data_IF_955869721140
#
_entry.id   IF_955869721140
#
_cell.length_a   1.000
_cell.length_b   1.000
_cell.length_c   1.000
_cell.angle_alpha   90.00
_cell.angle_beta   90.00
_cell.angle_gamma   90.00
#
_symmetry.space_group_name_H-M   'P 1'
#
loop_
_entity.id
_entity.type
_entity.pdbx_description
1 polymer ?
#
# COMPACT_ATOMS: atom_id res chain seq x y z
N UNK A 1 3.58 2.14 -45.92
CA UNK A 1 2.48 2.08 -45.38
C UNK A 1 2.35 0.41 -45.63
N UNK A 2 3.62 -0.15 -45.70
CA UNK A 2 2.72 -1.83 -45.69
C UNK A 2 3.76 -2.83 -44.73
N UNK A 3 4.92 -2.16 -43.89
CA UNK A 3 4.78 -3.10 -43.04
C UNK A 3 4.19 -3.34 -42.08
N UNK A 4 3.00 -2.36 -41.59
CA UNK A 4 2.21 -2.86 -40.41
C UNK A 4 1.40 -3.58 -40.71
N UNK A 5 0.54 -4.04 -41.84
CA UNK A 5 -0.32 -4.59 -42.81
C UNK A 5 -0.03 -6.08 -42.28
N UNK A 6 1.72 -6.42 -42.32
CA UNK A 6 2.20 -7.82 -43.02
C UNK A 6 2.37 -8.48 -40.99
N UNK A 7 2.24 -7.96 -39.75
CA UNK A 7 2.70 -7.67 -39.09
C UNK A 7 1.04 -7.92 -38.04
N UNK A 8 -0.04 -7.51 -38.32
CA UNK A 8 -1.67 -8.30 -38.16
C UNK A 8 -2.19 -8.97 -38.61
N UNK A 9 -1.65 -9.35 -40.02
CA UNK A 9 -1.94 -10.66 -40.63
C UNK A 9 -1.27 -11.97 -39.68
N UNK A 10 -0.27 -11.89 -39.03
CA UNK A 10 0.71 -13.27 -38.79
C UNK A 10 0.38 -13.26 -37.24
N UNK A 11 -0.11 -12.25 -36.47
CA UNK A 11 -0.87 -12.41 -35.09
C UNK A 11 -2.22 -13.12 -35.07
N UNK A 12 -2.90 -12.83 -36.32
CA UNK A 12 -4.55 -13.46 -36.15
C UNK A 12 -4.34 -15.02 -36.49
N UNK A 13 -3.10 -15.37 -37.51
CA UNK A 13 -3.18 -16.64 -37.60
C UNK A 13 -2.92 -17.63 -36.43
N UNK A 14 -2.02 -17.24 -34.98
CA UNK A 14 -1.50 -17.72 -34.05
C UNK A 14 -2.29 -17.73 -32.77
N UNK A 15 -3.65 -17.38 -32.69
CA UNK A 15 -4.84 -16.82 -32.20
C UNK A 15 -5.59 -17.44 -31.91
N UNK A 16 -5.86 -18.52 -33.61
CA UNK A 16 -6.59 -19.54 -34.02
C UNK A 16 -6.05 -20.82 -33.66
N UNK A 17 -4.84 -20.92 -33.46
CA UNK A 17 -4.23 -22.57 -32.90
C UNK A 17 -4.42 -23.03 -31.42
N UNK A 18 -5.17 -21.59 -30.96
CA UNK A 18 -4.50 -22.03 -29.09
C UNK A 18 -6.35 -22.22 -28.55
N UNK A 19 -7.05 -22.42 -29.33
CA UNK A 19 -8.94 -22.56 -29.18
C UNK A 19 -9.41 -24.56 -29.66
N UNK A 20 -8.41 -25.23 -29.70
CA UNK A 20 -8.84 -26.18 -30.17
C UNK A 20 -8.39 -27.59 -29.32
N UNK A 21 -8.40 -27.30 -28.08
CA UNK A 21 -8.01 -28.63 -27.17
C UNK A 21 -8.68 -28.32 -26.09
N UNK A 22 -10.11 -28.97 -26.27
CA UNK A 22 -11.03 -29.06 -24.90
C UNK A 22 -10.47 -30.42 -24.89
N UNK A 23 -10.08 -30.69 -23.63
CA UNK A 23 -9.33 -32.88 -23.31
C UNK A 23 -11.19 -32.34 -22.34
N UNK A 24 -11.50 -33.81 -21.95
CA UNK A 24 -13.28 -33.61 -21.44
C UNK A 24 -12.96 -34.44 -20.41
N UNK A 25 -13.85 -34.15 -19.45
CA UNK A 25 -13.32 -35.48 -18.27
C UNK A 25 -13.77 -36.42 -18.45
N UNK A 26 -12.76 -37.83 -17.61
CA UNK A 26 -13.40 -38.99 -17.29
C UNK A 26 -12.64 -39.48 -16.16
N UNK A 27 -13.95 -39.69 -15.07
CA UNK A 27 -14.31 -40.55 -14.12
C UNK A 27 -13.04 -41.52 -14.01
N UNK A 28 -12.48 -41.94 -12.30
CA UNK A 28 -12.11 -43.34 -11.82
C UNK A 28 -12.37 -44.23 -12.25
N UNK A 29 -11.70 -45.24 -12.90
CA UNK A 29 -12.24 -46.54 -12.30
C UNK A 29 -10.84 -46.85 -11.74
N UNK A 30 -10.61 -47.56 -10.72
CA UNK A 30 -9.33 -48.58 -10.11
C UNK A 30 -9.25 -49.70 -10.88
N UNK A 31 -8.54 -50.29 -11.12
CA UNK A 31 -7.94 -51.60 -11.70
C UNK A 31 -6.60 -51.87 -11.32
N UNK A 32 -5.72 -52.84 -10.82
CA UNK A 32 -4.80 -53.56 -10.71
C UNK A 32 -4.67 -54.31 -11.87
N UNK A 33 -3.98 -54.95 -12.36
CA UNK A 33 -3.14 -56.06 -12.76
C UNK A 33 -1.75 -55.62 -13.84
N UNK A 34 -0.46 -55.79 -12.76
CA UNK A 34 0.50 -56.32 -13.02
C UNK A 34 1.37 -56.77 -14.78
N UNK A 35 2.00 -56.09 -14.67
CA UNK A 35 3.37 -56.61 -16.04
C UNK A 35 4.66 -57.49 -14.80
N UNK A 36 5.51 -58.23 -14.80
CA UNK A 36 6.31 -58.83 -14.25
C UNK A 36 7.05 -58.36 -15.90
N UNK A 37 7.91 -57.67 -15.95
CA UNK A 37 9.35 -58.24 -16.41
C UNK A 37 10.74 -57.19 -16.04
N UNK A 38 10.87 -57.27 -14.91
CA UNK A 38 11.87 -56.52 -14.30
C UNK A 38 12.78 -57.28 -14.70
N UNK A 39 13.83 -56.72 -15.72
CA UNK A 39 15.35 -57.41 -15.86
C UNK A 39 16.03 -56.08 -16.69
N UNK A 40 16.34 -54.97 -16.04
CA UNK A 40 17.48 -54.03 -16.84
C UNK A 40 17.72 -52.67 -16.06
N UNK A 41 18.39 -52.88 -14.77
CA UNK A 41 19.01 -51.71 -14.41
C UNK A 41 19.75 -50.75 -15.56
N UNK A 42 19.31 -49.31 -15.80
CA UNK A 42 19.65 -48.79 -16.12
C UNK A 42 18.89 -47.51 -17.00
N UNK A 43 18.28 -46.45 -16.43
CA UNK A 43 18.07 -45.96 -16.74
C UNK A 43 18.05 -44.40 -16.15
N UNK A 44 18.45 -43.89 -14.61
CA UNK A 44 18.80 -43.14 -14.11
C UNK A 44 20.42 -41.82 -14.31
N UNK A 45 20.39 -42.45 -15.71
CA UNK A 45 21.86 -41.91 -16.07
C UNK A 45 21.06 -40.83 -17.10
N UNK A 46 20.30 -40.87 -17.99
CA UNK A 46 20.06 -39.66 -18.80
C UNK A 46 18.98 -38.57 -18.11
N UNK A 47 18.14 -38.74 -17.17
CA UNK A 47 17.61 -37.45 -16.92
C UNK A 47 18.58 -36.26 -16.27
N UNK A 48 20.02 -36.79 -15.57
CA UNK A 48 20.61 -35.52 -15.40
C UNK A 48 21.39 -34.79 -16.37
N UNK A 49 21.32 -35.13 -17.82
CA UNK A 49 22.37 -34.30 -18.46
C UNK A 49 20.69 -32.75 -19.21
N UNK A 50 19.46 -33.60 -19.31
CA UNK A 50 18.56 -32.52 -19.21
C UNK A 50 18.70 -31.10 -18.01
N UNK A 51 19.01 -31.56 -16.75
CA UNK A 51 18.52 -30.68 -15.73
C UNK A 51 20.18 -29.85 -15.31
N UNK A 52 21.59 -30.67 -16.37
CA UNK A 52 22.70 -29.59 -16.27
C UNK A 52 22.81 -28.59 -17.48
N UNK A 53 21.99 -28.56 -18.32
CA UNK A 53 21.47 -27.65 -19.24
C UNK A 53 20.74 -26.53 -19.34
N UNK A 54 19.81 -26.71 -18.76
CA UNK A 54 18.94 -25.09 -18.43
C UNK A 54 19.54 -24.53 -16.92
N UNK A 55 19.76 -23.34 -17.45
CA UNK A 55 20.53 -22.00 -16.41
C UNK A 55 21.18 -22.14 -15.35
N UNK A 56 22.71 -22.43 -15.48
CA UNK A 56 23.39 -21.63 -15.06
C UNK A 56 22.93 -20.46 -15.75
N UNK A 57 22.07 -19.72 -14.93
CA UNK A 57 22.12 -18.16 -15.15
C UNK A 57 22.88 -17.81 -14.20
N UNK A 58 24.00 -17.42 -14.48
CA UNK A 58 25.09 -16.29 -14.06
C UNK A 58 23.86 -15.33 -13.16
N UNK A 59 24.26 -14.86 -12.37
CA UNK A 59 23.27 -13.76 -11.48
C UNK A 59 24.61 -12.85 -11.56
N UNK A 60 24.33 -12.54 -12.80
CA UNK A 60 25.41 -10.98 -12.51
C UNK A 60 25.48 -10.22 -11.16
N UNK A 61 26.04 -10.46 -10.60
CA UNK A 61 26.14 -9.72 -9.08
C UNK A 61 26.49 -7.94 -9.61
N UNK A 62 25.12 -7.37 -9.90
CA UNK A 62 25.09 -5.93 -9.71
C UNK A 62 25.89 -5.53 -7.99
N UNK A 63 26.99 -4.70 -8.55
CA UNK A 63 28.15 -4.59 -7.68
C UNK A 63 27.81 -3.30 -7.52
N UNK A 64 27.70 -2.64 -6.61
CA UNK A 64 27.07 -1.00 -6.15
C UNK A 64 28.37 -0.27 -5.48
N UNK A 65 28.94 0.56 -5.83
CA UNK A 65 30.28 0.64 -5.52
C UNK A 65 29.38 1.66 -4.46
N UNK A 66 30.61 2.58 -3.41
CA UNK A 66 30.30 3.21 -2.09
C UNK A 66 29.62 4.47 -3.09
N UNK A 67 30.06 5.30 -4.48
CA UNK A 67 29.40 6.13 -4.80
C UNK A 67 28.39 6.55 -5.22
N UNK A 68 28.26 5.20 -5.92
CA UNK A 68 26.28 4.62 -6.79
C UNK A 68 25.52 4.40 -5.33
N UNK A 69 26.03 4.10 -4.08
CA UNK A 69 25.46 3.96 -2.64
C UNK A 69 24.85 4.96 -2.11
N UNK A 70 25.73 6.09 -2.17
CA UNK A 70 25.35 7.52 -1.70
C UNK A 70 24.09 8.36 -2.53
N UNK A 71 24.81 8.25 -4.12
CA UNK A 71 24.11 8.63 -5.01
C UNK A 71 22.46 7.76 -4.74
N UNK A 72 22.02 7.01 -4.69
CA UNK A 72 20.87 6.28 -4.37
C UNK A 72 20.15 6.59 -2.84
N UNK A 73 21.07 6.12 -1.56
CA UNK A 73 20.57 6.82 -0.86
C UNK A 73 20.05 8.65 -0.35
N UNK A 74 21.27 9.22 -1.10
CA UNK A 74 20.41 10.84 -1.59
C UNK A 74 19.14 10.62 -2.23
N UNK A 75 19.13 10.17 -3.45
CA UNK A 75 17.62 10.05 -3.89
C UNK A 75 16.57 9.58 -3.29
N UNK A 76 16.69 8.61 -2.58
CA UNK A 76 15.59 7.83 -1.43
C UNK A 76 15.20 9.03 -0.79
N UNK A 77 15.64 9.58 0.27
CA UNK A 77 15.90 10.90 0.90
C UNK A 77 15.07 12.02 0.11
N UNK A 78 15.78 12.46 -0.82
CA UNK A 78 15.24 13.63 -1.45
C UNK A 78 13.55 12.52 -2.10
N UNK A 79 13.19 11.47 -2.63
CA UNK A 79 11.80 11.19 -2.59
C UNK A 79 11.21 11.11 -0.97
N UNK A 80 11.63 10.95 0.23
CA UNK A 80 11.14 10.57 1.11
C UNK A 80 11.23 12.32 2.03
N UNK A 81 11.29 12.96 1.24
CA UNK A 81 11.33 14.09 1.96
C UNK A 81 10.32 15.33 0.79
N UNK A 82 10.52 15.44 -0.47
CA UNK A 82 9.65 15.76 -1.65
C UNK A 82 8.23 14.94 -1.72
N UNK A 83 8.01 14.04 -1.80
CA UNK A 83 7.13 13.05 -2.45
C UNK A 83 7.11 13.48 -3.47
N UNK A 84 5.66 13.88 -3.92
CA UNK A 84 5.11 14.03 -5.11
C UNK A 84 4.88 15.67 -5.23
N UNK A 85 5.42 16.53 -4.61
CA UNK A 85 5.42 17.87 -4.60
C UNK A 85 6.15 18.48 -6.02
N UNK A 86 7.22 17.56 -6.40
CA UNK A 86 7.91 18.04 -7.59
C UNK A 86 7.14 17.91 -8.68
N UNK A 87 5.92 17.42 -8.85
CA UNK A 87 4.99 17.49 -10.04
C UNK A 87 5.48 16.51 -10.93
N UNK A 88 6.73 15.17 -10.84
CA UNK A 88 7.29 14.36 -11.68
C UNK A 88 8.54 15.14 -12.38
N UNK A 89 9.28 16.29 -12.00
CA UNK A 89 9.97 16.84 -12.38
C UNK A 89 11.00 16.98 -10.98
N UNK A 90 12.44 16.21 -11.26
CA UNK A 90 13.79 16.67 -9.91
C UNK A 90 13.84 18.07 -10.19
N UNK A 91 14.10 18.67 -9.10
CA UNK A 91 14.47 19.78 -8.02
C UNK A 91 15.68 19.99 -8.65
N UNK A 92 16.21 20.73 -9.16
CA UNK A 92 17.40 21.38 -8.74
C UNK A 92 18.32 21.16 -7.55
N UNK A 93 19.61 21.13 -7.31
CA UNK A 93 19.79 21.23 -5.94
C UNK A 93 19.62 22.46 -5.06
N UNK A 94 19.85 23.58 -5.92
CA UNK A 94 19.25 24.98 -5.27
C UNK A 94 17.68 24.90 -4.37
N UNK A 95 16.57 24.20 -5.71
CA UNK A 95 15.47 24.84 -5.21
C UNK A 95 14.92 23.25 -4.44
N UNK A 96 15.80 22.17 -4.02
CA UNK A 96 15.69 21.24 -3.24
C UNK A 96 16.12 21.69 -1.86
N UNK A 97 17.41 22.41 -1.45
CA UNK A 97 17.65 23.43 -0.05
C UNK A 97 16.83 24.43 -0.09
N UNK A 98 16.26 24.81 -0.79
CA UNK A 98 15.31 26.00 -0.29
C UNK A 98 13.85 25.65 -0.07
N UNK A 99 13.79 23.94 -0.64
CA UNK A 99 12.73 23.70 -0.37
C UNK A 99 12.29 23.00 1.41
N UNK A 100 13.94 22.42 1.41
CA UNK A 100 14.09 21.99 2.76
C UNK A 100 13.95 23.09 4.22
N UNK A 101 14.53 23.75 3.72
CA UNK A 101 14.51 24.98 4.65
C UNK A 101 13.35 25.46 5.04
N UNK A 102 12.31 25.37 3.96
CA UNK A 102 11.04 25.97 4.49
C UNK A 102 9.98 25.00 5.13
N UNK A 103 10.17 24.02 3.94
CA UNK A 103 9.01 22.17 4.80
C UNK A 103 9.52 21.78 6.18
N UNK A 104 10.51 21.39 5.94
CA UNK A 104 11.10 20.93 7.43
C UNK A 104 10.93 20.77 8.59
N UNK A 105 10.91 22.64 9.20
CA UNK A 105 11.19 22.92 10.09
C UNK A 105 8.97 22.69 10.63
N UNK A 106 8.52 23.06 9.42
CA UNK A 106 6.93 23.48 9.19
C UNK A 106 6.71 21.83 9.47
N UNK A 107 6.91 21.08 8.76
CA UNK A 107 6.73 19.58 9.50
C UNK A 107 6.89 19.00 10.65
N UNK A 108 7.90 19.28 11.12
CA UNK A 108 8.11 19.19 12.68
C UNK A 108 7.49 19.53 13.75
N UNK A 109 6.92 21.26 13.57
CA UNK A 109 5.53 21.58 14.36
C UNK A 109 4.58 21.10 13.71
N UNK A 110 3.89 20.93 12.67
CA UNK A 110 2.81 21.04 12.45
C UNK A 110 2.09 19.37 12.06
N UNK A 111 3.22 18.48 12.65
CA UNK A 111 2.91 17.33 11.92
C UNK A 111 1.29 16.54 12.31
N UNK A 112 0.69 15.90 11.45
CA UNK A 112 -0.46 15.30 11.63
C UNK A 112 -0.33 13.82 11.88
N UNK A 113 -1.00 12.96 13.03
CA UNK A 113 -0.96 11.58 12.72
C UNK A 113 -2.27 11.16 12.76
N UNK A 114 -2.17 10.31 11.69
CA UNK A 114 -3.40 9.75 11.10
C UNK A 114 -3.60 8.03 11.59
N UNK A 115 -4.79 8.00 12.41
CA UNK A 115 -4.86 6.44 12.72
C UNK A 115 -6.39 6.32 12.02
N UNK A 116 -6.70 4.72 12.21
CA UNK A 116 -8.09 4.41 12.07
C UNK A 116 -8.19 3.78 12.92
N UNK A 117 -9.62 3.32 13.71
CA UNK A 117 -10.02 2.72 15.02
C UNK A 117 -11.45 2.92 15.24
N UNK A 118 -12.13 2.88 16.24
CA UNK A 118 -13.34 3.21 16.99
C UNK A 118 -12.80 4.22 17.90
N UNK A 119 -13.53 4.97 18.13
CA UNK A 119 -13.06 6.15 19.35
C UNK A 119 -13.53 5.35 20.57
N UNK A 120 -12.41 5.64 21.54
CA UNK A 120 -11.70 5.11 22.79
C UNK A 120 -11.29 4.43 22.56
N UNK A 121 -10.96 3.39 21.44
CA UNK A 121 -10.63 2.05 21.68
C UNK A 121 -9.18 2.57 20.95
N UNK A 122 -8.61 1.32 20.63
CA UNK A 122 -7.15 1.23 20.24
C UNK A 122 -7.25 1.38 18.79
N UNK A 123 -5.88 1.80 18.51
CA UNK A 123 -5.99 2.34 16.94
C UNK A 123 -5.89 1.34 16.32
N UNK A 124 -6.73 0.88 15.46
CA UNK A 124 -6.66 -0.68 14.48
C UNK A 124 -5.46 -0.61 13.62
N UNK A 125 -5.16 0.45 12.72
CA UNK A 125 -4.45 0.64 11.48
C UNK A 125 -3.94 2.26 12.14
N UNK A 126 -2.42 2.47 11.49
CA UNK A 126 -2.16 3.56 11.65
C UNK A 126 -1.21 3.93 10.24
N UNK A 127 -1.69 5.24 9.29
CA UNK A 127 -2.30 5.05 8.10
C UNK A 127 -0.30 6.11 7.94
N UNK A 128 0.33 5.26 6.96
CA UNK A 128 0.97 5.86 6.42
C UNK A 128 1.02 6.62 4.98
N UNK A 129 2.40 7.35 3.93
CA UNK A 129 2.66 7.54 2.96
C UNK A 129 1.93 7.08 1.95
N UNK A 130 1.80 6.08 1.75
CA UNK A 130 1.61 4.76 0.66
C UNK A 130 0.36 4.05 1.05
N UNK A 131 -0.32 4.50 2.28
CA UNK A 131 -1.57 4.08 2.69
C UNK A 131 -3.07 4.60 1.58
N UNK A 132 -3.63 3.35 1.07
CA UNK A 132 -4.68 4.25 -0.31
C UNK A 132 -5.86 5.02 0.80
N UNK A 133 -6.52 5.72 0.29
CA UNK A 133 -7.85 6.60 0.63
C UNK A 133 -8.97 5.69 -0.02
N UNK A 134 -10.13 6.34 0.67
CA UNK A 134 -11.67 5.73 -0.07
C UNK A 134 -11.24 5.53 -1.72
N UNK A 135 -10.87 6.84 -2.03
CA UNK A 135 -10.91 7.87 -3.25
C UNK A 135 -9.03 7.00 -4.36
N UNK A 136 -8.87 6.12 -3.67
CA UNK A 136 -8.22 5.08 -4.21
C UNK A 136 -6.36 5.82 -4.37
N UNK A 137 -6.56 7.00 -4.08
CA UNK A 137 -4.98 7.83 -4.50
C UNK A 137 -4.20 7.25 -2.72
N UNK A 138 -3.01 7.67 -2.64
CA UNK A 138 -2.37 7.36 -1.78
C UNK A 138 -2.47 8.65 -0.54
N UNK A 139 -1.90 8.37 0.73
CA UNK A 139 -2.40 9.13 2.18
C UNK A 139 -1.38 10.52 1.46
N UNK A 140 -0.23 10.48 0.73
CA UNK A 140 0.95 11.40 0.48
C UNK A 140 0.05 12.54 -0.45
N UNK A 141 -0.82 11.57 -1.08
CA UNK A 141 -1.89 13.04 -2.21
C UNK A 141 -2.40 13.56 -1.68
N UNK A 142 -2.67 13.64 -0.46
CA UNK A 142 -3.85 14.27 0.04
C UNK A 142 -2.96 15.63 0.84
N UNK A 143 -3.55 16.97 1.15
CA UNK A 143 -3.12 17.74 1.59
C UNK A 143 -2.94 17.79 2.97
N UNK A 144 -1.53 17.13 3.80
CA UNK A 144 -1.19 16.74 5.26
C UNK A 144 0.30 18.05 5.37
N UNK A 145 0.26 18.92 4.40
CA UNK A 145 1.07 20.34 5.44
C UNK A 145 0.44 21.05 5.35
N UNK A 146 0.30 21.77 6.47
CA UNK A 146 -0.63 23.14 7.15
C UNK A 146 0.75 24.05 7.46
N UNK A 147 0.72 25.46 6.96
CA UNK A 147 1.58 26.27 7.61
C UNK A 147 0.77 26.66 8.83
N UNK A 148 -0.47 26.63 9.35
CA UNK A 148 -1.15 26.87 10.72
C UNK A 148 -2.23 25.85 10.60
N UNK A 149 -2.12 25.22 11.61
CA UNK A 149 -2.96 23.96 12.21
C UNK A 149 -4.37 24.57 12.00
N UNK A 150 -6.20 23.62 11.23
CA UNK A 150 -6.94 24.26 11.60
C UNK A 150 -7.74 23.94 12.98
N UNK A 151 -7.56 24.99 13.04
CA UNK A 151 -8.76 24.76 15.03
C UNK A 151 -10.18 24.25 14.86
N UNK A 152 -10.76 23.94 13.59
CA UNK A 152 -12.27 23.15 13.39
C UNK A 152 -11.80 21.64 13.62
N UNK A 153 -12.45 21.10 14.33
CA UNK A 153 -12.57 19.29 13.87
C UNK A 153 -13.60 18.95 13.09
N UNK A 154 -13.31 17.94 12.42
CA UNK A 154 -12.23 17.26 12.02
C UNK A 154 -11.65 18.34 11.29
N UNK A 155 -10.06 17.49 11.20
CA UNK A 155 -9.09 18.23 10.29
C UNK A 155 -9.04 17.62 8.50
N UNK A 156 -10.04 18.32 7.74
CA UNK A 156 -9.88 17.87 6.41
C UNK A 156 -8.29 17.87 5.73
N UNK A 157 -8.54 16.83 5.22
CA UNK A 157 -7.14 16.25 4.20
C UNK A 157 -7.96 16.09 2.73
N UNK A 158 -7.79 17.45 1.96
CA UNK A 158 -8.36 17.41 0.82
C UNK A 158 -7.40 16.20 -0.37
N UNK A 159 -7.85 15.56 -1.19
CA UNK A 159 -7.20 14.88 -1.95
C UNK A 159 -6.45 16.23 -3.17
N UNK A 160 -5.35 15.88 -3.68
CA UNK A 160 -4.36 16.96 -4.35
C UNK A 160 -4.22 16.63 -6.00
N UNK A 161 -4.71 15.46 -6.10
CA UNK A 161 -5.41 15.21 -7.72
C UNK A 161 -6.26 15.73 -8.40
N UNK A 162 -5.34 16.22 -9.71
CA UNK A 162 -6.38 16.52 -10.81
C UNK A 162 -7.49 15.79 -10.74
N UNK A 163 -8.91 16.49 -10.28
CA UNK A 163 -10.35 15.73 -10.72
C UNK A 163 -10.75 15.15 -9.80
N UNK A 164 -9.90 14.71 -9.07
CA UNK A 164 -10.43 14.11 -7.11
C UNK A 164 -11.46 15.20 -6.70
N UNK A 165 -12.94 14.05 -6.21
CA UNK A 165 -13.88 15.11 -5.73
C UNK A 165 -13.59 14.77 -4.16
N UNK A 166 -12.67 14.03 -3.52
CA UNK A 166 -12.39 13.76 -2.73
C UNK A 166 -11.94 14.81 -1.41
N UNK A 167 -12.93 15.12 -0.41
CA UNK A 167 -12.71 16.11 0.23
C UNK A 167 -11.73 16.28 1.53
N UNK A 168 -12.00 14.94 1.92
CA UNK A 168 -11.04 14.38 3.13
C UNK A 168 -10.13 13.06 3.33
N UNK A 169 -9.35 12.87 3.33
CA UNK A 169 -8.72 11.17 3.08
C UNK A 169 -9.51 10.36 4.46
N UNK A 170 -10.02 9.43 3.79
CA UNK A 170 -10.67 8.49 4.88
C UNK A 170 -10.16 6.95 4.13
N UNK A 171 -9.79 6.37 5.43
CA UNK A 171 -9.30 5.03 5.20
C UNK A 171 -10.83 3.97 5.07
N UNK A 172 -9.88 2.83 3.78
CA UNK A 172 -11.27 1.68 4.24
C UNK A 172 -10.02 0.27 4.54
N UNK A 173 -11.24 -0.49 5.48
CA UNK A 173 -10.18 -2.09 5.81
C UNK A 173 -10.10 -2.54 4.33
N UNK A 174 -8.63 -3.85 4.03
CA UNK A 174 -8.17 -4.10 2.82
C UNK A 174 -8.28 -5.14 3.73
N UNK A 175 -9.01 -6.40 2.81
CA UNK A 175 -8.31 -7.64 3.25
C UNK A 175 -8.07 -7.92 2.02
N UNK A 176 -6.57 -8.57 2.13
CA UNK A 176 -5.85 -8.99 1.05
C UNK A 176 -5.22 -7.59 0.27
N UNK A 177 -5.23 -7.80 -0.94
CA UNK A 177 -4.98 -7.19 -2.02
C UNK A 177 -6.43 -6.12 -2.34
N UNK A 178 -7.86 -6.10 -1.78
CA UNK A 178 -8.65 -5.51 -2.23
C UNK A 178 -9.44 -4.99 -0.98
N UNK A 179 -10.22 -3.72 -1.31
CA UNK A 179 -11.17 -3.03 -0.06
C UNK A 179 -12.01 -3.96 -0.22
N UNK A 180 -12.59 -4.11 1.28
CA UNK A 180 -13.70 -4.66 1.69
C UNK A 180 -15.29 -4.01 1.21
N UNK A 181 -16.29 -4.85 0.96
CA UNK A 181 -17.30 -4.60 0.16
C UNK A 181 -17.98 -3.44 1.12
N UNK A 182 -19.05 -2.88 0.43
CA UNK A 182 -19.93 -2.13 1.18
C UNK A 182 -21.30 -3.29 1.62
N UNK A 183 -22.27 -3.10 2.60
CA UNK A 183 -23.38 -3.89 2.79
C UNK A 183 -24.03 -4.31 1.14
N UNK A 184 -24.10 -3.41 0.46
CA UNK A 184 -24.59 -3.22 -0.80
C UNK A 184 -24.03 -4.15 -2.02
N UNK A 185 -22.95 -4.63 -1.46
CA UNK A 185 -21.89 -5.35 -2.35
C UNK A 185 -20.85 -5.08 -3.64
N UNK A 186 -20.99 -3.87 -3.35
CA UNK A 186 -20.18 -3.20 -4.60
C UNK A 186 -19.01 -2.74 -3.42
N UNK A 187 -17.91 -2.06 -4.40
CA UNK A 187 -16.48 -1.99 -4.06
C UNK A 187 -16.65 -0.66 -3.94
N UNK A 188 -15.58 0.09 -2.67
CA UNK A 188 -15.56 1.40 -2.78
C UNK A 188 -15.20 2.19 -4.59
N UNK A 189 -15.10 1.83 -5.44
CA UNK A 189 -14.43 2.51 -6.78
C UNK A 189 -16.27 2.35 -7.23
N UNK A 190 -17.05 1.39 -7.08
CA UNK A 190 -18.57 1.63 -7.43
C UNK A 190 -19.24 2.81 -6.43
N UNK A 191 -18.50 3.06 -5.85
CA UNK A 191 -19.10 4.74 -4.75
C UNK A 191 -18.42 5.88 -5.18
N UNK A 192 -19.41 7.13 -4.89
CA UNK A 192 -18.67 8.56 -4.88
C UNK A 192 -17.25 8.56 -3.88
N UNK A 193 -16.53 9.30 -4.62
CA UNK A 193 -15.33 10.08 -3.72
C UNK A 193 -15.86 11.18 -2.56
N UNK A 194 -16.64 11.51 -3.14
CA UNK A 194 -17.25 12.81 -2.60
C UNK A 194 -18.26 12.32 -1.48
N UNK A 195 -18.58 13.24 -0.36
CA UNK A 195 -19.52 13.50 1.10
C UNK A 195 -20.35 12.22 0.76
N UNK A 196 -20.53 11.42 1.59
CA UNK A 196 -21.66 10.59 2.12
C UNK A 196 -21.21 9.53 0.72
N UNK A 197 -20.63 8.99 0.22
CA UNK A 197 -20.04 7.87 -0.42
C UNK A 197 -21.28 7.35 -1.19
N UNK A 198 -21.94 8.13 -1.77
CA UNK A 198 -23.53 7.38 -2.20
C UNK A 198 -22.82 6.29 -3.72
N UNK A 199 -23.86 4.92 -3.56
CA UNK A 199 -23.05 4.63 -4.94
C UNK A 199 -23.89 4.32 -6.23
N UNK A 200 -22.67 4.58 -7.06
CA UNK A 200 -23.10 4.65 -8.16
C UNK A 200 -23.59 3.39 -8.93
N UNK A 201 -24.39 2.52 -8.49
CA UNK A 201 -24.65 1.22 -9.00
C UNK A 201 -26.25 0.86 -8.64
N UNK A 202 -26.20 1.57 -7.35
CA UNK A 202 -27.95 1.11 -6.31
C UNK A 202 -28.33 2.00 -5.93
N UNK A 203 -29.79 2.63 -5.93
CA UNK A 203 -30.29 3.67 -5.06
C UNK A 203 -30.52 3.05 -3.76
N UNK A 204 -30.81 2.53 -3.09
CA UNK A 204 -31.33 1.69 -1.74
C UNK A 204 -29.94 1.67 -0.66
N UNK A 205 -29.02 2.59 -1.68
CA UNK A 205 -27.61 2.36 -0.65
C UNK A 205 -27.56 3.89 -0.25
N UNK A 206 -27.20 4.30 1.46
CA UNK A 206 -27.30 5.82 1.56
C UNK A 206 -25.57 5.98 1.89
N UNK A 207 -24.88 5.37 1.36
CA UNK A 207 -23.35 5.54 1.77
C UNK A 207 -22.61 4.27 2.20
N UNK A 208 -21.30 4.66 2.34
CA UNK A 208 -20.69 3.01 2.20
C UNK A 208 -20.38 2.89 3.89
N UNK A 209 -20.87 1.53 3.70
CA UNK A 209 -21.19 0.94 4.72
C UNK A 209 -20.27 -0.75 4.95
N UNK A 210 -19.63 -1.08 5.40
CA UNK A 210 -19.01 -1.95 5.54
C UNK A 210 -19.60 -3.30 6.79
N UNK A 211 -20.05 -3.98 6.18
CA UNK A 211 -20.01 -5.07 7.33
C UNK A 211 -19.30 -6.36 7.83
N UNK A 212 -17.49 -5.75 7.14
CA UNK A 212 -16.58 -6.34 7.45
C UNK A 212 -16.46 -7.00 9.18
N UNK A 213 -15.85 -7.48 9.82
CA UNK A 213 -15.38 -7.63 11.16
C UNK A 213 -13.62 -7.48 11.58
N UNK A 214 -13.21 -6.41 11.83
CA UNK A 214 -12.21 -5.63 12.10
C UNK A 214 -11.35 -6.68 12.85
N UNK A 215 -10.20 -7.18 13.04
CA UNK A 215 -9.50 -7.95 13.95
C UNK A 215 -9.32 -7.82 15.50
N UNK A 216 -9.66 -6.66 15.80
CA UNK A 216 -10.31 -5.86 17.19
C UNK A 216 -12.09 -6.00 17.06
N UNK A 217 -12.42 -7.02 16.83
CA UNK A 217 -14.08 -7.27 16.96
C UNK A 217 -15.22 -6.49 16.59
N UNK A 218 -14.50 -5.39 16.46
CA UNK A 218 -15.61 -4.43 15.77
C UNK A 218 -15.85 -4.02 14.29
N UNK A 219 -17.10 -4.11 14.21
CA UNK A 219 -17.47 -3.98 12.34
C UNK A 219 -16.93 -2.70 11.81
N UNK A 220 -16.76 -2.91 10.46
CA UNK A 220 -15.74 -1.86 9.83
C UNK A 220 -16.52 -0.32 10.22
N UNK A 221 -17.92 -0.48 9.91
CA UNK A 221 -18.24 0.87 10.01
C UNK A 221 -18.62 1.98 11.12
N UNK A 222 -17.82 0.88 12.51
CA UNK A 222 -17.78 1.62 13.73
C UNK A 222 -16.28 2.73 14.07
N UNK A 223 -15.66 2.01 12.74
CA UNK A 223 -14.11 2.81 12.89
C UNK A 223 -14.17 3.97 12.08
N UNK A 224 -13.44 4.77 12.32
CA UNK A 224 -13.83 6.35 11.80
C UNK A 224 -11.66 6.66 11.66
N UNK A 225 -11.80 7.31 10.84
CA UNK A 225 -10.47 8.06 10.57
C UNK A 225 -10.30 9.10 11.41
N UNK A 226 -8.81 9.42 12.32
CA UNK A 226 -8.87 10.44 13.01
C UNK A 226 -7.76 10.64 12.78
N UNK A 227 -7.57 12.02 12.67
CA UNK A 227 -7.01 13.01 11.95
C UNK A 227 -6.05 14.07 13.73
N UNK A 228 -5.10 13.69 14.67
CA UNK A 228 -4.41 14.62 15.44
C UNK A 228 -3.62 15.32 14.84
N UNK A 229 -3.06 16.33 15.94
CA UNK A 229 -2.00 17.14 16.39
C UNK A 229 -1.17 16.39 17.19
N UNK A 230 0.16 16.44 17.53
CA UNK A 230 0.97 16.18 18.41
C UNK A 230 0.57 15.91 20.28
N UNK A 231 -0.01 17.64 20.41
CA UNK A 231 -0.59 17.80 21.49
C UNK A 231 -1.79 16.93 21.90
N UNK A 232 -2.82 16.61 20.50
CA UNK A 232 -4.07 15.66 20.78
C UNK A 232 -3.68 14.46 21.14
N UNK A 233 -2.75 13.87 20.51
CA UNK A 233 -2.11 12.51 20.32
C UNK A 233 -1.63 12.09 21.73
N UNK A 234 -0.58 13.06 22.13
CA UNK A 234 -0.21 12.91 23.53
C UNK A 234 -1.09 12.82 24.71
N UNK A 235 -2.38 13.71 24.88
CA UNK A 235 -3.17 13.93 25.08
C UNK A 235 -4.16 13.00 25.42
N UNK A 236 -4.23 12.07 24.61
CA UNK A 236 -4.87 10.65 23.99
C UNK A 236 -3.90 9.36 24.73
N UNK A 237 -2.87 9.84 25.33
CA UNK A 237 -1.25 8.40 25.76
C UNK A 237 -1.06 8.10 24.64
N UNK A 238 -1.25 8.73 23.02
CA UNK A 238 -0.77 7.61 21.89
C UNK A 238 0.45 8.40 21.63
N UNK A 239 1.44 7.48 21.45
CA UNK A 239 2.63 8.01 20.79
C UNK A 239 2.75 8.65 19.56
N UNK A 240 4.24 9.49 19.85
CA UNK A 240 4.35 10.72 18.71
C UNK A 240 5.65 10.00 18.12
N UNK A 241 6.38 9.14 18.65
CA UNK A 241 7.58 8.84 17.80
C UNK A 241 8.93 10.10 17.66
N UNK A 242 9.86 9.87 17.30
CA UNK A 242 10.81 10.74 16.57
C UNK A 242 10.03 12.04 16.03
N UNK A 243 10.48 12.84 15.81
CA UNK A 243 10.41 13.74 14.58
C UNK A 243 11.56 13.59 13.10
N UNK A 244 10.78 13.57 12.55
CA UNK A 244 10.85 13.34 10.78
C UNK A 244 10.68 14.11 9.60
N UNK A 245 11.65 14.52 8.89
CA UNK A 245 11.18 15.38 7.97
C UNK A 245 10.37 14.78 7.00
N UNK A 246 9.72 13.73 6.76
CA UNK A 246 8.97 13.04 5.50
C UNK A 246 7.86 13.42 5.70
N UNK A 247 7.37 13.70 4.06
CA UNK A 247 5.86 13.52 3.77
C UNK A 247 5.04 12.46 3.77
N UNK A 248 3.87 13.13 4.83
CA UNK A 248 2.92 12.39 4.60
C UNK A 248 2.87 11.28 5.89
N UNK A 249 3.83 11.20 6.85
CA UNK A 249 4.17 10.23 7.63
C UNK A 249 2.75 9.47 8.40
N UNK A 250 2.07 10.63 8.71
CA UNK A 250 0.40 9.97 9.31
C UNK A 250 0.82 9.61 11.05
N UNK A 251 0.22 8.21 11.08
CA UNK A 251 0.44 7.88 12.69
C UNK A 251 1.54 7.02 12.10
N UNK A 252 2.47 6.97 11.66
CA UNK A 252 3.95 6.10 11.32
C UNK A 252 4.50 6.52 12.47
N UNK A 253 5.23 5.66 14.09
CA UNK A 253 5.95 6.40 14.63
C UNK A 253 7.26 5.34 14.50
N UNK A 254 7.03 4.22 14.13
CA UNK A 254 7.81 3.19 14.23
C UNK A 254 7.69 2.29 13.67
N UNK A 255 8.54 0.63 13.70
CA UNK A 255 8.29 -0.80 12.19
C UNK A 255 7.21 -0.95 12.88
N UNK A 256 6.54 -1.05 14.70
CA UNK A 256 5.62 -1.64 15.11
C UNK A 256 4.06 -1.25 14.55
N UNK A 257 4.62 -0.26 14.46
CA UNK A 257 3.25 1.16 13.64
C UNK A 257 2.77 0.09 12.16
N UNK A 258 3.21 -0.35 11.52
CA UNK A 258 3.15 -1.15 9.99
C UNK A 258 2.30 -2.17 10.02
N UNK A 259 2.40 -2.98 11.80
CA UNK A 259 1.64 -3.85 11.91
C UNK A 259 -0.23 -3.65 12.56
N UNK A 260 -1.19 -4.26 12.24
CA UNK A 260 -2.53 -3.57 12.65
C UNK A 260 -2.81 -4.33 14.11
N UNK A 261 -3.50 -2.95 14.59
CA UNK A 261 -3.30 -2.36 16.24
C UNK A 261 -3.73 -3.69 17.08
N UNK A 262 -4.21 -4.72 16.46
CA UNK A 262 -4.56 -5.67 17.33
C UNK A 262 -3.76 -6.78 17.90
N UNK A 263 -2.81 -6.71 17.29
CA UNK A 263 -1.86 -7.42 16.97
C UNK A 263 -0.38 -6.96 17.58
N UNK A 264 -0.32 -5.52 18.10
CA UNK A 264 0.76 -4.68 18.47
C UNK A 264 0.76 -5.79 20.18
N UNK A 265 2.11 -5.96 20.57
CA UNK A 265 2.27 -7.00 21.46
C UNK A 265 3.10 -5.62 22.76
N UNK A 266 3.43 -5.20 22.60
CA UNK A 266 3.70 -3.71 23.75
C UNK A 266 2.62 -2.60 23.71
N UNK A 267 2.64 -1.99 24.87
CA UNK A 267 2.20 -0.88 25.22
C UNK A 267 1.78 0.25 24.29
N UNK A 268 3.22 -0.21 23.07
CA UNK A 268 3.59 0.80 22.23
C UNK A 268 3.30 0.20 20.71
N UNK A 269 2.38 0.85 20.15
CA UNK A 269 2.83 1.55 19.03
C UNK A 269 3.99 2.90 19.71
N UNK A 270 3.85 2.90 20.48
CA UNK A 270 4.81 3.68 21.55
C UNK A 270 6.29 3.57 21.26
N UNK A 271 6.74 2.54 20.91
CA UNK A 271 8.16 2.21 20.58
C UNK A 271 8.67 3.03 22.27
N UNK A 272 10.15 2.49 22.79
CA UNK A 272 10.60 3.01 23.83
C UNK A 272 10.62 4.55 23.93
N UNK A 273 9.87 4.87 25.23
CA UNK A 273 9.93 5.81 25.96
C UNK A 273 11.46 6.11 26.24
N UNK A 274 11.69 7.37 25.75
CA UNK A 274 13.03 7.53 25.66
C UNK A 274 12.99 8.25 27.30
N UNK A 275 13.17 7.42 28.50
CA UNK A 275 13.51 8.41 29.29
C UNK A 275 14.73 8.78 29.08
N UNK A 276 14.96 10.36 28.98
CA UNK A 276 16.09 11.18 29.05
C UNK A 276 17.09 10.66 30.25
N UNK A 277 18.19 9.85 30.28
CA UNK A 277 19.07 9.92 31.46
C UNK A 277 19.33 11.43 30.76
N UNK A 278 19.02 12.16 32.74
CA UNK A 278 19.66 13.19 32.90
C UNK A 278 21.03 12.75 33.51
N UNK A 279 22.38 12.77 33.65
CA UNK A 279 23.09 12.66 33.88
C UNK A 279 23.71 11.86 34.93
#
# INVERSE_FOLDING_TARGET
>A
MNLLRLFMETLSLLFRRCLETQAPRTTFIVNKLQCECCSSRSNLYQQTNLQKRLSRSVMERIHIDKHATNAVEAYLEYKRIVGEDDGGTLFSEEEYKKYKETVVPRRMQNRLYVSFGVPGHIDCKLIGPETPCFCTHGYKQHCTDFEELPKERPILLPCRVKGCQCVSYEYVHISGSKPVRCQCKHTTSEHSEAIAHQCKKCTHCTGYRSPFTCGCGQPGYAHVTLVETTEERMARGRPVGRAVPYAAMGGLTGFSSLVDGYLRLDPSGVGNTCKQHTE
#
